data_IF_154113894156
#
_entry.id   IF_154113894156
#
_cell.length_a   1.000
_cell.length_b   1.000
_cell.length_c   1.000
_cell.angle_alpha   90.00
_cell.angle_beta   90.00
_cell.angle_gamma   90.00
#
_symmetry.space_group_name_H-M   'P 1'
#
loop_
_entity.id
_entity.type
_entity.pdbx_description
1 polymer ?
#
# COMPACT_ATOMS: atom_id res chain seq x y z
N UNK A 1 1.68 -16.51 2.92
CA UNK A 1 1.11 -15.61 3.05
C UNK A 1 0.37 -15.17 1.46
N UNK A 2 -1.20 -15.86 1.24
CA UNK A 2 -1.98 -15.12 0.24
C UNK A 2 -2.90 -14.80 0.55
N UNK A 3 -3.71 -14.10 -0.48
CA UNK A 3 -5.06 -13.38 -0.70
C UNK A 3 -5.81 -13.92 0.44
N UNK A 4 -5.88 -15.05 0.79
CA UNK A 4 -7.23 -15.94 1.59
C UNK A 4 -6.38 -15.49 2.81
N UNK A 5 -5.05 -15.69 3.30
CA UNK A 5 -4.49 -15.75 4.52
C UNK A 5 -4.73 -14.22 5.05
N UNK A 6 -4.43 -13.36 4.04
CA UNK A 6 -4.54 -12.03 4.25
C UNK A 6 -5.78 -11.30 4.57
N UNK A 7 -7.16 -12.06 3.98
CA UNK A 7 -8.24 -11.46 3.81
C UNK A 7 -8.99 -11.90 5.23
N UNK A 8 -8.21 -13.41 5.73
CA UNK A 8 -8.46 -13.94 7.19
C UNK A 8 -7.74 -13.24 8.41
N UNK A 9 -6.63 -12.79 8.17
CA UNK A 9 -5.92 -11.80 9.16
C UNK A 9 -6.36 -10.21 9.16
N UNK A 10 -6.98 -9.72 8.17
CA UNK A 10 -7.51 -8.31 7.98
C UNK A 10 -9.30 -8.58 8.67
N UNK A 11 -9.79 -9.84 8.77
CA UNK A 11 -11.15 -9.93 9.34
C UNK A 11 -10.83 -10.12 11.25
N UNK A 12 -9.77 -10.42 10.86
CA UNK A 12 -9.20 -10.56 12.66
C UNK A 12 -9.34 -9.32 13.33
N UNK A 13 -8.72 -8.45 12.88
CA UNK A 13 -8.22 -7.24 13.00
C UNK A 13 -9.54 -6.30 13.38
N UNK A 14 -11.06 -5.99 12.50
CA UNK A 14 -12.11 -5.83 11.88
C UNK A 14 -12.76 -6.18 13.66
N UNK A 15 -12.49 -7.57 13.60
CA UNK A 15 -13.45 -8.13 14.67
C UNK A 15 -12.91 -7.61 16.59
N UNK A 16 -11.29 -7.41 16.16
CA UNK A 16 -10.90 -7.26 17.32
C UNK A 16 -11.16 -5.97 17.89
N UNK A 17 -11.32 -5.29 16.89
CA UNK A 17 -11.56 -3.42 16.68
C UNK A 17 -13.26 -3.58 17.34
N UNK A 18 -14.25 -4.51 16.82
CA UNK A 18 -15.55 -4.74 17.50
C UNK A 18 -15.18 -4.88 18.62
N UNK A 19 -14.62 -6.09 19.30
CA UNK A 19 -14.76 -6.74 20.40
C UNK A 19 -13.87 -5.39 21.74
N UNK A 20 -13.16 -4.69 20.78
CA UNK A 20 -12.35 -3.66 21.70
C UNK A 20 -11.04 -4.37 22.52
N UNK A 21 -10.70 -5.45 21.54
CA UNK A 21 -9.26 -6.58 21.67
C UNK A 21 -8.33 -6.22 21.01
N UNK A 22 -8.10 -5.30 20.16
CA UNK A 22 -7.14 -4.95 19.38
C UNK A 22 -5.48 -4.65 20.16
N UNK A 23 -5.60 -3.65 21.20
CA UNK A 23 -4.50 -4.23 21.97
C UNK A 23 -3.86 -4.79 22.72
N UNK A 24 -5.00 -5.57 23.49
CA UNK A 24 -4.14 -7.13 23.97
C UNK A 24 -3.99 -7.97 22.50
N UNK A 25 -4.29 -8.68 21.56
CA UNK A 25 -4.38 -9.19 20.32
C UNK A 25 -3.13 -8.23 19.82
N UNK A 26 -1.95 -7.60 19.94
CA UNK A 26 -1.09 -6.91 19.29
C UNK A 26 -1.54 -5.89 18.42
N UNK A 27 -2.80 -5.55 17.70
CA UNK A 27 -3.15 -4.17 17.04
C UNK A 27 -2.39 -3.17 17.24
N UNK A 28 -1.99 -2.16 16.07
CA UNK A 28 -2.13 -0.66 16.43
C UNK A 28 -3.46 -0.61 16.58
N UNK A 29 -3.85 0.96 17.29
CA UNK A 29 -5.14 1.76 17.26
C UNK A 29 -5.15 2.54 16.03
N UNK A 30 -4.36 2.19 14.92
CA UNK A 30 -5.00 2.83 13.63
C UNK A 30 -5.85 2.25 12.63
N UNK A 31 -7.26 1.78 12.37
CA UNK A 31 -7.99 1.41 11.55
C UNK A 31 -6.88 1.61 10.13
N UNK A 32 -7.05 3.07 9.54
CA UNK A 32 -6.62 3.33 8.28
C UNK A 32 -5.33 2.84 8.20
N UNK A 33 -4.44 2.65 9.24
CA UNK A 33 -3.16 2.02 8.93
C UNK A 33 -2.92 1.10 8.74
N UNK A 34 -3.85 0.11 9.40
CA UNK A 34 -4.12 -1.52 9.41
C UNK A 34 -5.00 -1.80 8.00
N UNK A 35 -5.74 -0.91 7.86
CA UNK A 35 -6.34 -0.98 5.94
C UNK A 35 -4.91 -0.60 5.19
N UNK A 36 -4.18 0.25 5.09
CA UNK A 36 -3.14 0.71 4.41
C UNK A 36 -1.74 -0.14 4.19
N UNK A 37 -1.61 -0.99 5.45
CA UNK A 37 -0.55 -2.97 5.99
C UNK A 37 -1.38 -3.84 4.61
N UNK A 38 -2.36 -3.86 4.70
CA UNK A 38 -3.32 -4.64 4.08
C UNK A 38 -3.50 -4.71 2.57
N UNK A 39 -3.40 -3.11 2.38
CA UNK A 39 -3.60 -2.94 0.99
C UNK A 39 -2.31 -2.97 0.68
N UNK A 40 -0.95 -2.66 1.02
CA UNK A 40 -0.08 -2.88 0.65
C UNK A 40 0.78 -4.13 0.52
N UNK A 41 0.26 -5.30 1.09
CA UNK A 41 0.69 -6.31 1.27
C UNK A 41 -0.12 -7.40 0.03
N UNK A 42 -1.53 -6.74 0.00
CA UNK A 42 -2.46 -7.09 -1.39
C UNK A 42 -1.35 -6.95 -2.24
N UNK A 43 -0.83 -5.62 -2.53
CA UNK A 43 0.15 -5.08 -3.90
C UNK A 43 1.09 -6.17 -3.86
N UNK A 44 1.54 -6.66 -2.94
CA UNK A 44 2.90 -7.63 -2.92
C UNK A 44 2.34 -8.66 -3.54
N UNK A 45 1.36 -9.42 -2.98
CA UNK A 45 0.73 -10.44 -3.53
C UNK A 45 0.45 -10.88 -4.93
N UNK A 46 -0.01 -9.36 -5.05
CA UNK A 46 -0.76 -9.55 -6.72
C UNK A 46 0.49 -9.05 -7.56
N UNK A 47 1.96 -8.88 -7.15
CA UNK A 47 2.72 -8.63 -7.88
C UNK A 47 3.40 -9.83 -8.21
N UNK A 48 3.49 -10.96 -6.99
CA UNK A 48 4.33 -12.17 -7.10
C UNK A 48 3.27 -13.25 -8.27
N UNK A 49 2.20 -12.93 -7.76
CA UNK A 49 1.07 -13.97 -8.87
C UNK A 49 1.47 -13.73 -10.38
N UNK A 50 1.73 -12.12 -10.49
CA UNK A 50 1.43 -11.64 -12.42
C UNK A 50 3.20 -11.62 -12.33
N UNK A 51 4.00 -11.73 -11.59
CA UNK A 51 5.92 -11.70 -11.84
C UNK A 51 5.86 -12.85 -13.61
N UNK A 52 5.20 -13.44 -13.82
CA UNK A 52 5.76 -14.27 -15.21
C UNK A 52 4.65 -14.31 -16.41
N UNK A 53 3.74 -12.90 -15.86
CA UNK A 53 2.73 -12.59 -16.58
C UNK A 53 3.15 -12.33 -17.91
N UNK A 54 2.91 -12.94 -19.31
CA UNK A 54 3.56 -12.38 -20.48
C UNK A 54 3.27 -11.19 -21.09
N UNK A 55 2.09 -10.42 -20.71
CA UNK A 55 1.83 -9.02 -20.79
C UNK A 55 2.91 -7.66 -20.26
N UNK A 56 3.34 -8.70 -19.37
CA UNK A 56 4.99 -7.87 -18.79
C UNK A 56 3.93 -6.55 -17.62
N UNK A 57 2.99 -7.37 -17.11
CA UNK A 57 2.65 -6.52 -16.11
C UNK A 57 3.09 -6.00 -14.45
N UNK A 58 3.29 -5.14 -13.92
CA UNK A 58 3.82 -4.60 -13.11
C UNK A 58 2.86 -4.17 -12.44
N UNK A 59 2.85 -4.62 -10.42
CA UNK A 59 2.08 -4.40 -9.27
C UNK A 59 3.65 -3.46 -8.39
N UNK A 60 2.49 -2.04 -7.76
CA UNK A 60 3.75 -1.49 -6.95
C UNK A 60 2.60 -1.00 -6.22
N UNK A 61 2.63 -0.78 -4.85
CA UNK A 61 2.55 -0.10 -3.92
C UNK A 61 2.97 1.40 -3.68
N UNK A 62 1.94 2.46 -3.31
CA UNK A 62 3.39 3.81 -3.34
C UNK A 62 2.60 4.68 -2.09
N UNK A 63 3.19 5.69 -1.77
CA UNK A 63 2.42 6.63 -0.69
C UNK A 63 2.72 7.91 -1.68
N UNK A 64 1.80 8.70 -1.82
CA UNK A 64 1.87 10.02 -2.49
C UNK A 64 2.33 11.21 -1.84
N UNK A 65 2.32 10.77 -0.21
CA UNK A 65 2.92 11.61 0.46
C UNK A 65 1.16 12.76 1.28
N UNK A 66 2.07 13.76 2.63
CA UNK A 66 0.56 14.11 3.25
C UNK A 66 0.33 15.04 2.23
N UNK A 67 -1.15 15.16 1.59
CA UNK A 67 -1.70 15.99 0.37
C UNK A 67 -2.31 16.49 1.03
N UNK A 68 -2.58 18.27 0.72
CA UNK A 68 -3.86 19.07 0.99
C UNK A 68 -4.84 18.94 0.19
N UNK A 69 -5.94 17.78 0.92
CA UNK A 69 -7.62 17.18 0.42
C UNK A 69 -8.62 17.75 1.52
N UNK A 70 -9.59 17.11 1.29
CA UNK A 70 -10.35 16.64 2.52
C UNK A 70 -10.22 15.94 3.46
N UNK A 71 -9.25 14.77 3.09
CA UNK A 71 -9.16 13.78 4.15
C UNK A 71 -8.24 14.16 5.26
N UNK A 72 -7.31 15.24 4.63
CA UNK A 72 -6.23 15.70 5.93
C UNK A 72 -7.13 17.21 6.44
N UNK A 73 -8.20 17.26 6.02
CA UNK A 73 -8.81 18.49 6.56
C UNK A 73 -7.98 19.63 6.00
N UNK A 74 -7.43 19.48 4.85
CA UNK A 74 -5.88 20.87 3.60
C UNK A 74 -5.47 20.86 4.89
N UNK A 75 -4.58 20.29 5.93
CA UNK A 75 -3.47 19.95 6.49
C UNK A 75 -1.89 20.04 6.24
N UNK A 76 -2.29 18.56 4.83
CA UNK A 76 -1.20 18.68 3.83
C UNK A 76 -0.22 19.27 3.89
N UNK A 77 1.36 19.35 3.75
CA UNK A 77 2.77 19.96 2.99
C UNK A 77 2.86 20.03 1.36
N UNK A 78 1.76 18.70 1.06
CA UNK A 78 1.99 18.86 -0.65
C UNK A 78 0.98 18.91 -0.73
N UNK A 79 1.07 19.93 -2.16
CA UNK A 79 -0.29 20.07 -3.19
C UNK A 79 -1.28 18.80 -3.50
N UNK A 80 -2.08 18.68 -4.29
CA UNK A 80 -2.66 17.29 -4.95
C UNK A 80 -1.76 17.19 -6.15
N UNK A 81 -1.06 17.99 -7.21
CA UNK A 81 0.19 18.10 -7.98
C UNK A 81 1.26 17.14 -7.80
N UNK A 82 1.36 17.88 -6.33
CA UNK A 82 2.85 17.54 -5.93
C UNK A 82 2.43 15.65 -5.59
N UNK A 83 1.59 15.17 -4.66
CA UNK A 83 0.93 13.99 -4.58
C UNK A 83 0.62 13.20 -5.54
N UNK A 84 0.59 13.39 -6.25
CA UNK A 84 0.25 12.59 -7.61
C UNK A 84 1.56 12.32 -8.45
N UNK A 85 2.43 12.93 -8.35
CA UNK A 85 3.67 12.64 -8.70
C UNK A 85 4.49 11.35 -8.91
N UNK A 86 4.06 10.67 -7.90
CA UNK A 86 4.41 8.98 -7.54
C UNK A 86 3.72 8.16 -7.98
N UNK A 87 2.47 8.04 -7.57
CA UNK A 87 1.39 7.39 -8.53
C UNK A 87 1.33 7.37 -10.58
N UNK A 88 1.42 8.65 -10.70
CA UNK A 88 1.56 8.84 -12.09
C UNK A 88 2.66 8.07 -12.44
N UNK A 89 4.22 8.18 -11.89
CA UNK A 89 5.66 7.44 -12.55
C UNK A 89 5.41 6.06 -12.59
N UNK A 90 4.85 5.96 -11.45
CA UNK A 90 4.39 4.60 -11.54
C UNK A 90 3.40 3.65 -12.80
N UNK A 91 2.26 4.42 -12.95
CA UNK A 91 1.62 4.21 -14.36
C UNK A 91 2.40 4.35 -15.50
N UNK A 92 3.21 5.02 -15.45
CA UNK A 92 3.79 5.42 -16.83
C UNK A 92 5.43 4.69 -16.60
N UNK A 93 5.41 3.67 -16.24
CA UNK A 93 6.38 2.93 -16.20
C UNK A 93 6.72 2.10 -17.58
N UNK A 94 8.00 2.42 -17.80
CA UNK A 94 8.81 2.23 -19.62
C UNK A 94 8.04 0.60 -19.71
N UNK A 95 7.82 -0.58 -20.96
CA UNK A 95 7.70 -1.44 -20.60
C UNK A 95 8.78 -2.00 -20.66
N UNK A 96 9.04 -3.24 -20.03
CA UNK A 96 10.30 -4.29 -19.67
C UNK A 96 10.68 -3.59 -18.98
N UNK A 97 10.48 -2.36 -17.80
CA UNK A 97 10.76 -1.77 -16.56
C UNK A 97 11.26 -3.02 -15.57
N UNK A 98 12.23 -3.15 -14.80
CA UNK A 98 12.78 -3.90 -13.81
C UNK A 98 12.96 -3.99 -12.48
N UNK A 99 13.46 -2.14 -12.23
CA UNK A 99 12.34 -1.25 -11.09
C UNK A 99 12.00 0.07 -11.05
N UNK A 100 11.19 0.20 -10.21
CA UNK A 100 10.18 -0.87 -9.29
C UNK A 100 9.52 -1.48 -9.91
N UNK A 101 9.26 -2.95 -9.38
CA UNK A 101 8.53 -4.28 -9.72
C UNK A 101 8.36 -5.22 -8.05
N UNK A 102 6.82 -4.75 -7.68
CA UNK A 102 6.67 -5.32 -6.39
C UNK A 102 7.30 -4.98 -5.17
N UNK A 103 7.41 -3.32 -5.62
CA UNK A 103 7.86 -2.76 -4.40
C UNK A 103 6.41 -1.41 -3.30
N UNK A 104 7.17 -1.51 -2.58
CA UNK A 104 6.49 -0.09 -1.75
C UNK A 104 7.46 0.97 -2.31
N UNK A 105 6.61 2.51 -3.14
CA UNK A 105 7.35 3.35 -3.39
C UNK A 105 7.25 4.55 -2.85
N UNK A 106 8.28 5.69 -2.63
CA UNK A 106 7.79 6.76 -2.11
C UNK A 106 8.50 8.02 -2.76
N UNK A 107 8.72 8.89 -3.05
CA UNK A 107 9.15 9.96 -3.85
C UNK A 107 9.90 9.66 -5.36
N UNK A 108 8.85 8.38 -5.77
CA UNK A 108 9.50 8.27 -6.55
C UNK A 108 11.62 6.71 -6.54
N UNK A 109 11.22 6.83 -5.24
CA UNK A 109 12.30 5.69 -4.34
C UNK A 109 11.66 4.21 -3.50
N UNK A 110 12.83 3.35 -4.03
CA UNK A 110 11.81 2.31 -3.62
C UNK A 110 12.19 2.12 -1.99
N UNK A 111 11.31 2.16 -0.82
CA UNK A 111 11.41 1.99 0.31
C UNK A 111 11.47 1.12 1.09
N UNK A 112 12.17 0.58 1.81
CA UNK A 112 12.30 -0.51 2.70
C UNK A 112 11.02 -0.99 3.40
N UNK A 113 9.76 -1.97 3.02
CA UNK A 113 8.68 -1.92 3.83
C UNK A 113 8.21 -2.76 4.62
N UNK A 114 9.51 -3.80 5.21
CA UNK A 114 9.40 -4.58 5.77
C UNK A 114 11.05 -4.94 6.30
N UNK A 115 11.53 -4.86 8.06
CA UNK A 115 12.71 -5.33 8.42
C UNK A 115 12.66 -6.95 7.82
#
# INVERSE_FOLDING_TARGET
MNLIELRKLMSEFVKAAEDGTCSEKGWPSTAYGVSKLGLTKASFIFGEMLKNDPRGIVINSCCPGYCDTDMTSHKGTKTSDEGADTPFYLATLPIGTKEPVNQFVYERKVVNWCK
#
